data_IF_093356179597
#
_entry.id   IF_093356179597
#
_cell.length_a   1.000
_cell.length_b   1.000
_cell.length_c   1.000
_cell.angle_alpha   90.00
_cell.angle_beta   90.00
_cell.angle_gamma   90.00
#
_symmetry.space_group_name_H-M   'P 1'
#
loop_
_entity.id
_entity.type
_entity.pdbx_description
1 polymer ?
#
# COMPACT_ATOMS: atom_id res chain seq x y z
N UNK A 1 30.21 -38.83 -12.86
CA UNK A 1 30.26 -37.40 -12.02
C UNK A 1 29.37 -36.27 -12.67
N UNK A 2 28.76 -36.52 -13.61
CA UNK A 2 27.85 -35.25 -14.39
C UNK A 2 26.55 -35.37 -13.85
N UNK A 3 26.09 -36.63 -13.21
CA UNK A 3 25.21 -36.55 -13.09
C UNK A 3 24.96 -36.45 -11.46
N UNK A 4 25.84 -36.62 -10.81
CA UNK A 4 26.36 -35.81 -9.16
C UNK A 4 25.87 -34.82 -8.89
N UNK A 5 26.81 -34.02 -9.99
CA UNK A 5 26.63 -32.07 -10.22
C UNK A 5 25.13 -31.70 -10.62
N UNK A 6 24.82 -32.46 -11.20
CA UNK A 6 23.15 -31.82 -12.05
C UNK A 6 21.84 -32.39 -10.65
N UNK A 7 22.53 -33.08 -10.01
CA UNK A 7 21.62 -33.62 -8.81
C UNK A 7 21.59 -32.10 -7.82
N UNK A 8 23.03 -32.40 -7.77
CA UNK A 8 23.20 -30.73 -6.36
C UNK A 8 22.70 -29.30 -6.48
N UNK A 9 22.87 -28.76 -8.47
CA UNK A 9 22.09 -27.79 -8.36
C UNK A 9 20.82 -27.70 -8.14
N UNK A 10 19.91 -29.09 -8.98
CA UNK A 10 18.44 -29.27 -8.50
C UNK A 10 17.96 -28.59 -7.16
N UNK A 11 18.50 -30.00 -6.08
CA UNK A 11 18.73 -29.47 -4.62
C UNK A 11 18.42 -27.96 -3.94
N UNK A 12 19.89 -26.82 -4.70
CA UNK A 12 20.14 -25.63 -4.70
C UNK A 12 18.72 -24.93 -5.35
N UNK A 13 18.37 -25.21 -5.88
CA UNK A 13 16.65 -24.56 -6.56
C UNK A 13 15.80 -24.59 -5.49
N UNK A 14 15.70 -25.21 -4.59
CA UNK A 14 14.30 -26.38 -4.29
C UNK A 14 14.08 -25.14 -3.09
N UNK A 15 15.85 -24.29 -2.22
CA UNK A 15 16.16 -24.28 -0.96
C UNK A 15 15.48 -22.79 -1.21
N UNK A 16 15.19 -21.72 -2.61
CA UNK A 16 15.24 -20.65 -2.39
C UNK A 16 13.47 -20.02 -2.11
N UNK A 17 12.02 -21.44 -2.18
CA UNK A 17 10.94 -21.05 -2.18
C UNK A 17 10.20 -21.67 -0.68
N UNK A 18 10.99 -20.48 0.29
CA UNK A 18 9.68 -21.02 1.30
C UNK A 18 10.35 -20.29 2.84
N UNK A 19 10.53 -18.72 2.66
CA UNK A 19 10.88 -17.68 3.83
C UNK A 19 9.63 -17.61 3.75
N UNK A 20 8.61 -17.63 5.44
CA UNK A 20 7.31 -16.98 5.52
C UNK A 20 7.84 -15.66 5.17
N UNK A 21 6.82 -14.85 4.88
CA UNK A 21 7.28 -13.72 4.97
C UNK A 21 6.42 -12.96 5.75
N UNK A 22 6.75 -12.64 7.21
CA UNK A 22 6.34 -12.53 8.06
C UNK A 22 6.26 -10.98 8.13
N UNK A 23 5.64 -10.37 7.28
CA UNK A 23 5.13 -9.12 7.03
C UNK A 23 3.51 -9.24 7.21
N UNK A 24 3.25 -8.24 7.87
CA UNK A 24 1.63 -7.68 8.25
C UNK A 24 1.37 -7.60 7.27
N UNK A 25 0.14 -8.18 6.49
CA UNK A 25 -0.49 -7.67 5.99
C UNK A 25 -0.91 -6.34 5.71
N UNK A 26 -0.56 -5.37 4.23
CA UNK A 26 -1.23 -4.33 4.78
C UNK A 26 -3.00 -4.20 4.29
N UNK A 27 -3.22 -3.30 5.40
CA UNK A 27 -4.75 -2.96 4.80
C UNK A 27 -4.81 -2.38 3.96
N UNK A 28 -5.76 -2.86 2.52
CA UNK A 28 -6.52 -2.23 1.35
C UNK A 28 -6.95 -1.24 1.09
N UNK A 29 -6.85 -0.16 0.46
CA UNK A 29 -8.21 0.79 0.10
C UNK A 29 -8.67 0.24 -0.53
N UNK A 30 -10.19 0.38 0.17
CA UNK A 30 -11.50 -0.55 -0.53
C UNK A 30 -12.39 1.16 -0.45
N UNK A 31 -12.57 1.16 -2.04
CA UNK A 31 -13.52 2.27 -2.41
C UNK A 31 -13.22 3.61 -1.62
N UNK A 32 -11.79 3.63 -1.77
CA UNK A 32 -10.68 4.81 -0.66
C UNK A 32 -11.17 4.66 0.92
N UNK A 33 -11.83 3.73 1.35
CA UNK A 33 -11.71 3.91 2.26
C UNK A 33 -10.61 2.83 2.88
N UNK A 34 -9.62 3.72 4.17
CA UNK A 34 -8.95 2.63 4.69
C UNK A 34 -9.14 2.04 5.86
N UNK A 35 -9.41 1.16 6.45
CA UNK A 35 -9.64 0.65 7.72
C UNK A 35 -8.38 0.57 7.90
N UNK A 36 -7.98 1.39 9.32
CA UNK A 36 -6.61 1.56 10.26
C UNK A 36 -7.08 1.07 11.71
N UNK A 37 -8.28 0.24 12.10
CA UNK A 37 -8.83 0.25 13.27
C UNK A 37 -7.72 -1.16 13.80
N UNK A 38 -6.97 -1.70 13.42
CA UNK A 38 -6.05 -2.53 13.88
C UNK A 38 -4.73 -2.55 13.46
N UNK A 39 -4.99 -1.22 13.24
CA UNK A 39 -3.57 -0.51 12.62
C UNK A 39 -2.38 -0.24 13.75
N UNK A 40 -1.31 -0.39 14.33
CA UNK A 40 -0.49 -0.23 15.11
C UNK A 40 1.30 1.14 14.20
N UNK A 41 1.19 1.77 14.29
CA UNK A 41 2.44 3.09 13.63
C UNK A 41 3.68 2.67 14.23
N UNK A 42 3.39 2.32 15.46
CA UNK A 42 4.75 1.85 16.12
C UNK A 42 5.57 0.61 16.31
N UNK A 43 4.33 -0.89 15.55
CA UNK A 43 5.04 -2.39 15.54
C UNK A 43 4.52 -2.68 14.32
N UNK A 44 3.80 -1.88 13.32
CA UNK A 44 3.64 -2.68 12.00
C UNK A 44 4.25 -1.10 11.11
N UNK A 45 4.72 -0.39 11.37
CA UNK A 45 5.54 0.56 10.22
C UNK A 45 4.78 1.67 9.93
N UNK A 46 5.45 2.04 8.97
CA UNK A 46 4.89 3.23 7.83
C UNK A 46 3.61 1.98 6.65
N UNK A 47 2.43 2.47 7.11
CA UNK A 47 1.41 2.19 5.59
C UNK A 47 1.90 3.08 3.91
N UNK A 48 2.12 1.52 3.59
CA UNK A 48 2.19 2.17 2.20
C UNK A 48 0.53 2.23 1.48
N UNK A 49 0.62 3.85 0.95
CA UNK A 49 -1.00 4.49 0.37
C UNK A 49 -0.33 4.07 -1.08
N UNK A 50 -0.72 2.43 -1.56
CA UNK A 50 -0.78 1.96 -2.89
C UNK A 50 -1.92 2.18 -3.17
N UNK A 51 -2.13 2.53 -4.61
CA UNK A 51 -3.40 2.59 -5.28
C UNK A 51 -3.51 3.89 -6.47
N UNK A 52 -4.73 3.69 -7.14
CA UNK A 52 -4.90 4.76 -7.93
C UNK A 52 -4.95 5.90 -7.32
N UNK A 53 -4.45 7.00 -7.79
CA UNK A 53 -4.23 8.15 -6.84
C UNK A 53 -5.04 9.40 -8.26
N UNK A 54 -5.62 9.93 -8.20
CA UNK A 54 -6.01 11.84 -8.98
C UNK A 54 -5.37 12.69 -8.10
N UNK A 55 -4.47 13.45 -8.94
CA UNK A 55 -4.02 14.59 -8.38
C UNK A 55 -4.44 15.80 -9.08
N UNK A 56 -4.74 17.11 -8.27
CA UNK A 56 -5.11 18.40 -8.68
C UNK A 56 -4.82 19.27 -8.74
N UNK A 57 -3.48 19.35 -9.52
CA UNK A 57 -2.53 21.24 -9.70
C UNK A 57 -3.29 21.77 -9.40
N UNK A 58 -2.75 23.10 -8.51
CA UNK A 58 -3.56 24.17 -8.40
C UNK A 58 -5.14 24.70 -9.08
N UNK A 59 -5.91 23.65 -8.21
CA UNK A 59 -7.08 23.31 -8.47
C UNK A 59 -7.61 23.55 -6.57
N UNK A 60 -8.52 24.02 -6.23
CA UNK A 60 -8.91 24.25 -5.10
C UNK A 60 -10.21 23.57 -5.04
N UNK A 61 -10.96 22.47 -4.36
CA UNK A 61 -12.13 21.74 -4.98
C UNK A 61 -12.68 22.27 -4.24
N UNK A 62 -13.71 22.78 -4.47
CA UNK A 62 -14.65 23.44 -3.11
C UNK A 62 -15.39 22.02 -2.54
N UNK A 63 -15.58 22.51 -1.19
CA UNK A 63 -15.94 21.84 -0.39
C UNK A 63 -17.29 21.09 -0.70
N UNK A 64 -18.57 21.87 -1.47
CA UNK A 64 -19.72 21.14 -1.97
C UNK A 64 -19.03 19.80 -2.64
N UNK A 65 -17.99 20.85 -4.40
CA UNK A 65 -17.54 19.97 -5.06
C UNK A 65 -17.29 18.62 -4.92
N UNK A 66 -16.97 19.10 -3.29
CA UNK A 66 -15.89 16.89 -2.87
C UNK A 66 -17.80 16.37 -2.37
N UNK A 67 -18.74 16.91 -2.03
CA UNK A 67 -19.74 16.26 -1.49
C UNK A 67 -20.58 15.23 -3.28
N UNK A 68 -20.59 16.14 -4.28
CA UNK A 68 -21.16 15.23 -5.68
C UNK A 68 -19.59 14.58 -6.00
N UNK A 69 -18.64 14.60 -6.13
CA UNK A 69 -17.46 13.10 -6.44
C UNK A 69 -17.32 12.41 -5.52
N UNK A 70 -17.46 12.57 -4.19
CA UNK A 70 -17.30 11.77 -3.06
C UNK A 70 -18.35 11.18 -2.75
N UNK A 71 -19.49 11.08 -3.67
CA UNK A 71 -20.74 9.84 -3.75
C UNK A 71 -20.07 9.43 -4.82
N UNK A 72 -18.62 9.20 -5.59
CA UNK A 72 -18.59 8.50 -6.36
C UNK A 72 -16.71 8.00 -6.65
N UNK A 73 -16.09 8.63 -5.64
CA UNK A 73 -14.64 8.69 -5.52
C UNK A 73 -13.82 9.26 -4.24
N UNK A 74 -12.76 9.01 -3.93
CA UNK A 74 -12.32 9.70 -3.16
C UNK A 74 -11.27 10.76 -3.62
N UNK A 75 -11.14 11.83 -2.82
CA UNK A 75 -10.01 12.62 -2.87
C UNK A 75 -9.15 12.95 -1.46
N UNK A 76 -8.30 13.38 -1.47
CA UNK A 76 -7.05 13.88 -0.48
C UNK A 76 -6.88 15.33 -0.79
N UNK A 77 -7.20 16.04 0.32
CA UNK A 77 -6.92 17.30 0.63
C UNK A 77 -6.14 17.77 1.44
N UNK A 78 -4.72 18.64 1.00
CA UNK A 78 -3.60 18.70 1.92
C UNK A 78 -3.94 20.44 2.42
N UNK A 79 -4.44 20.54 3.28
CA UNK A 79 -5.04 21.46 4.09
C UNK A 79 -3.35 21.85 4.68
N UNK A 80 -2.55 22.57 4.36
CA UNK A 80 -1.24 23.28 4.86
C UNK A 80 -1.77 24.35 5.35
N UNK A 81 -2.08 24.51 6.61
CA UNK A 81 -2.51 25.33 7.63
C UNK A 81 -1.23 25.82 7.93
N UNK A 82 -0.85 26.85 7.27
CA UNK A 82 0.22 28.41 7.82
C UNK A 82 0.22 28.59 8.95
N UNK A 83 1.03 27.62 10.37
CA UNK A 83 1.19 28.22 11.53
C UNK A 83 1.69 30.10 11.51
N UNK A 84 1.44 30.43 12.05
CA UNK A 84 1.28 32.21 12.24
C UNK A 84 2.95 32.30 12.75
#
# INVERSE_FOLDING_TARGET
MAKALSIFILLFTIVRCGYPDNRIEQPKVSQGVFDLSGWDFQTNGNLSINGDWELYWNQLIDQRSFLVYAANRFVFSDYCTNTQ
#
